data_IF_935185179654
#
_entry.id   IF_935185179654
#
_cell.length_a   1.000
_cell.length_b   1.000
_cell.length_c   1.000
_cell.angle_alpha   90.00
_cell.angle_beta   90.00
_cell.angle_gamma   90.00
#
_symmetry.space_group_name_H-M   'P 1'
#
loop_
_entity.id
_entity.type
_entity.pdbx_description
1 polymer ?
2 non-polymer ?
3 non-polymer ?
#
# COMPACT_ATOMS: atom_id res chain seq x y z
N UNK A 1 -23.90 1.47 13.62
CA UNK A 1 -24.09 2.01 12.28
C UNK A 1 -23.85 0.94 11.23
N UNK A 2 -24.47 1.10 10.06
CA UNK A 2 -24.28 0.16 8.97
C UNK A 2 -23.03 0.52 8.19
N UNK A 3 -22.17 -0.46 7.96
CA UNK A 3 -20.92 -0.25 7.24
C UNK A 3 -20.63 -1.44 6.33
N UNK A 4 -20.15 -1.12 5.13
CA UNK A 4 -19.80 -2.10 4.13
C UNK A 4 -18.30 -2.27 4.08
N UNK A 5 -17.88 -3.45 3.64
CA UNK A 5 -16.48 -3.74 3.37
C UNK A 5 -16.41 -4.16 1.92
N UNK A 6 -15.76 -3.35 1.11
CA UNK A 6 -15.51 -3.68 -0.30
C UNK A 6 -14.28 -4.57 -0.37
N UNK A 7 -14.50 -5.85 -0.65
CA UNK A 7 -13.41 -6.78 -0.92
C UNK A 7 -13.96 -7.93 -1.73
N UNK A 8 -13.30 -8.26 -2.84
CA UNK A 8 -13.77 -9.36 -3.67
C UNK A 8 -13.76 -10.68 -2.89
N UNK A 9 -12.93 -10.78 -1.87
CA UNK A 9 -12.96 -11.92 -0.97
C UNK A 9 -13.21 -11.44 0.46
N UNK A 10 -14.04 -12.17 1.19
CA UNK A 10 -14.43 -11.79 2.53
C UNK A 10 -14.04 -12.82 3.58
N UNK A 11 -13.44 -13.93 3.13
CA UNK A 11 -12.98 -14.95 4.04
C UNK A 11 -11.56 -14.71 4.53
N UNK A 12 -10.74 -13.99 3.75
CA UNK A 12 -9.35 -13.81 4.14
C UNK A 12 -9.27 -13.02 5.46
N UNK A 13 -8.16 -13.23 6.16
CA UNK A 13 -8.04 -12.82 7.56
C UNK A 13 -8.45 -11.39 7.79
N UNK A 14 -7.96 -10.45 6.97
CA UNK A 14 -8.16 -9.04 7.27
C UNK A 14 -9.63 -8.66 7.20
N UNK A 15 -10.36 -9.18 6.21
CA UNK A 15 -11.77 -8.83 6.07
C UNK A 15 -12.61 -9.50 7.15
N UNK A 16 -12.30 -10.76 7.46
CA UNK A 16 -12.93 -11.43 8.59
C UNK A 16 -12.76 -10.64 9.88
N UNK A 17 -11.52 -10.25 10.19
CA UNK A 17 -11.21 -9.50 11.41
C UNK A 17 -11.93 -8.17 11.45
N UNK A 18 -12.06 -7.49 10.30
CA UNK A 18 -12.81 -6.24 10.27
C UNK A 18 -14.29 -6.47 10.58
N UNK A 19 -14.90 -7.47 9.93
CA UNK A 19 -16.28 -7.82 10.22
C UNK A 19 -16.48 -8.10 11.71
N UNK A 20 -15.57 -8.92 12.26
CA UNK A 20 -15.64 -9.31 13.66
C UNK A 20 -15.52 -8.12 14.58
N UNK A 21 -14.48 -7.31 14.40
CA UNK A 21 -14.28 -6.15 15.24
C UNK A 21 -15.40 -5.13 15.11
N UNK A 22 -16.18 -5.19 14.02
CA UNK A 22 -17.23 -4.19 13.83
C UNK A 22 -18.56 -4.62 14.43
N UNK A 23 -18.97 -5.87 14.22
CA UNK A 23 -20.15 -6.37 14.92
C UNK A 23 -19.90 -6.34 16.42
N UNK A 24 -18.66 -6.61 16.83
CA UNK A 24 -18.31 -6.65 18.24
C UNK A 24 -18.48 -5.31 18.91
N UNK A 25 -18.36 -4.22 18.16
CA UNK A 25 -18.51 -2.89 18.70
C UNK A 25 -19.91 -2.33 18.46
N UNK A 26 -20.86 -3.18 18.07
CA UNK A 26 -22.25 -2.80 17.98
C UNK A 26 -22.66 -2.17 16.67
N UNK A 27 -22.20 -2.75 15.55
CA UNK A 27 -22.45 -2.22 14.23
C UNK A 27 -22.99 -3.33 13.32
N UNK A 28 -23.70 -2.92 12.28
CA UNK A 28 -24.15 -3.83 11.23
C UNK A 28 -23.17 -3.78 10.07
N UNK A 29 -22.83 -4.94 9.53
CA UNK A 29 -21.72 -5.07 8.59
C UNK A 29 -22.14 -5.94 7.41
N UNK A 30 -21.96 -5.41 6.20
CA UNK A 30 -22.06 -6.25 5.01
C UNK A 30 -20.72 -6.26 4.29
N UNK A 31 -20.34 -7.43 3.79
CA UNK A 31 -19.17 -7.54 2.93
C UNK A 31 -19.64 -7.69 1.50
N UNK A 32 -19.22 -6.76 0.66
CA UNK A 32 -19.66 -6.64 -0.72
C UNK A 32 -18.49 -6.88 -1.67
N UNK A 33 -18.74 -7.70 -2.68
CA UNK A 33 -17.77 -7.85 -3.76
C UNK A 33 -17.97 -6.69 -4.71
N UNK A 34 -16.95 -5.83 -4.92
CA UNK A 34 -17.12 -4.72 -5.86
C UNK A 34 -17.67 -5.14 -7.21
N UNK A 35 -17.09 -6.19 -7.81
CA UNK A 35 -17.47 -6.57 -9.16
C UNK A 35 -18.95 -6.97 -9.26
N UNK A 36 -19.58 -7.31 -8.13
CA UNK A 36 -21.01 -7.61 -8.12
C UNK A 36 -21.87 -6.39 -7.82
N UNK A 37 -21.27 -5.21 -7.64
CA UNK A 37 -22.04 -3.97 -7.62
C UNK A 37 -22.42 -3.54 -9.02
N UNK A 38 -23.51 -2.81 -9.12
CA UNK A 38 -23.85 -2.17 -10.39
C UNK A 38 -24.80 -1.01 -10.10
N UNK A 39 -24.63 0.10 -10.83
CA UNK A 39 -25.33 1.31 -10.43
C UNK A 39 -25.43 2.27 -11.60
N UNK A 40 -26.38 3.19 -11.48
CA UNK A 40 -26.48 4.34 -12.39
C UNK A 40 -25.55 5.43 -11.89
N UNK A 41 -24.65 5.90 -12.75
CA UNK A 41 -23.88 7.07 -12.38
C UNK A 41 -24.59 8.36 -12.78
N UNK A 42 -25.36 8.33 -13.87
CA UNK A 42 -26.21 9.43 -14.30
C UNK A 42 -27.65 8.93 -14.28
N UNK A 43 -28.57 9.52 -13.49
CA UNK A 43 -28.39 10.71 -12.65
C UNK A 43 -27.42 10.51 -11.50
N UNK A 44 -26.94 11.60 -10.93
CA UNK A 44 -26.03 11.50 -9.80
C UNK A 44 -26.77 10.94 -8.59
N UNK A 45 -26.04 10.15 -7.80
CA UNK A 45 -26.48 9.64 -6.50
C UNK A 45 -27.62 8.64 -6.60
N UNK A 46 -27.80 7.98 -7.74
CA UNK A 46 -28.73 6.87 -7.82
C UNK A 46 -28.18 5.69 -7.01
N UNK A 47 -29.08 4.94 -6.37
CA UNK A 47 -28.71 3.84 -5.49
C UNK A 47 -27.80 2.81 -6.15
N UNK A 48 -27.17 1.96 -5.35
CA UNK A 48 -26.32 0.88 -5.82
C UNK A 48 -27.10 -0.42 -5.69
N UNK A 49 -26.94 -1.32 -6.64
CA UNK A 49 -27.62 -2.62 -6.62
C UNK A 49 -26.60 -3.74 -6.50
N UNK A 50 -27.03 -4.80 -5.82
CA UNK A 50 -26.17 -5.94 -5.49
C UNK A 50 -27.06 -7.17 -5.55
N UNK A 51 -26.87 -7.98 -6.58
CA UNK A 51 -27.60 -9.24 -6.77
C UNK A 51 -29.12 -9.03 -6.72
N UNK A 52 -29.63 -8.18 -7.59
CA UNK A 52 -31.05 -8.02 -7.78
C UNK A 52 -31.76 -7.09 -6.83
N UNK A 53 -31.11 -6.64 -5.76
CA UNK A 53 -31.74 -5.74 -4.79
C UNK A 53 -30.96 -4.45 -4.68
N UNK A 54 -31.65 -3.39 -4.26
CA UNK A 54 -31.00 -2.13 -3.93
C UNK A 54 -30.18 -2.29 -2.66
N UNK A 55 -29.27 -1.41 -2.49
CA UNK A 55 -28.57 -1.52 -1.22
C UNK A 55 -29.11 -0.49 -0.23
N UNK A 56 -29.03 -0.74 1.06
CA UNK A 56 -29.33 0.32 2.03
C UNK A 56 -28.20 1.32 2.08
N UNK A 57 -28.47 2.48 2.67
CA UNK A 57 -27.45 3.49 2.81
C UNK A 57 -26.47 3.06 3.89
N UNK A 58 -25.20 2.93 3.53
CA UNK A 58 -24.16 2.61 4.49
C UNK A 58 -23.59 3.90 5.04
N UNK A 59 -23.43 3.96 6.36
CA UNK A 59 -22.89 5.14 7.00
C UNK A 59 -21.39 5.28 6.76
N UNK A 60 -20.71 4.17 6.51
CA UNK A 60 -19.29 4.16 6.19
C UNK A 60 -19.00 2.91 5.38
N UNK A 61 -17.81 2.88 4.79
CA UNK A 61 -17.41 1.76 3.94
C UNK A 61 -15.89 1.65 3.95
N UNK A 62 -15.41 0.44 4.19
CA UNK A 62 -13.98 0.14 4.16
C UNK A 62 -13.66 -0.39 2.76
N UNK A 63 -12.81 0.29 2.02
CA UNK A 63 -12.28 -0.32 0.81
C UNK A 63 -11.09 -1.20 1.10
N UNK A 64 -11.18 -2.46 0.68
CA UNK A 64 -10.03 -3.36 0.55
C UNK A 64 -10.01 -3.70 -0.93
N UNK A 65 -9.45 -2.80 -1.74
CA UNK A 65 -9.63 -2.85 -3.17
C UNK A 65 -8.47 -3.65 -3.75
N UNK A 66 -8.80 -4.80 -4.34
CA UNK A 66 -7.83 -5.61 -5.04
C UNK A 66 -6.93 -4.78 -5.92
N UNK A 67 -5.63 -5.03 -5.85
CA UNK A 67 -4.68 -4.34 -6.70
C UNK A 67 -4.98 -4.49 -8.19
N UNK A 68 -5.79 -5.48 -8.56
CA UNK A 68 -6.07 -5.80 -9.94
C UNK A 68 -7.46 -5.35 -10.42
N UNK A 69 -8.35 -4.95 -9.51
CA UNK A 69 -9.67 -4.49 -9.95
C UNK A 69 -9.80 -3.03 -9.56
N UNK A 70 -8.73 -2.26 -9.76
CA UNK A 70 -8.64 -0.96 -9.09
C UNK A 70 -9.61 0.05 -9.68
N UNK A 71 -9.72 0.10 -11.01
CA UNK A 71 -10.56 1.12 -11.63
C UNK A 71 -12.03 0.93 -11.30
N UNK A 72 -12.56 -0.28 -11.54
CA UNK A 72 -13.95 -0.51 -11.19
C UNK A 72 -14.17 -0.46 -9.67
N UNK A 73 -13.20 -0.96 -8.90
CA UNK A 73 -13.33 -0.91 -7.45
C UNK A 73 -13.46 0.52 -6.94
N UNK A 74 -12.54 1.40 -7.35
CA UNK A 74 -12.59 2.80 -6.96
C UNK A 74 -13.79 3.52 -7.56
N UNK A 75 -14.32 3.06 -8.70
CA UNK A 75 -15.56 3.62 -9.23
C UNK A 75 -16.72 3.35 -8.28
N UNK A 76 -16.83 2.09 -7.84
CA UNK A 76 -17.89 1.72 -6.89
C UNK A 76 -17.71 2.45 -5.55
N UNK A 77 -16.48 2.50 -5.05
CA UNK A 77 -16.20 3.26 -3.84
C UNK A 77 -16.63 4.72 -3.99
N UNK A 78 -16.33 5.33 -5.14
CA UNK A 78 -16.68 6.73 -5.36
C UNK A 78 -18.19 6.92 -5.43
N UNK A 79 -18.92 5.92 -5.92
CA UNK A 79 -20.38 6.00 -5.86
C UNK A 79 -20.87 6.00 -4.42
N UNK A 80 -20.33 5.09 -3.59
CA UNK A 80 -20.68 5.12 -2.17
C UNK A 80 -20.39 6.48 -1.56
N UNK A 81 -19.23 7.06 -1.88
CA UNK A 81 -18.87 8.39 -1.40
C UNK A 81 -19.91 9.43 -1.80
N UNK A 82 -20.18 9.53 -3.10
CA UNK A 82 -21.16 10.51 -3.60
C UNK A 82 -22.54 10.28 -3.02
N UNK A 83 -22.79 9.10 -2.48
CA UNK A 83 -24.09 8.81 -1.90
C UNK A 83 -24.13 9.09 -0.39
N UNK A 84 -23.00 9.46 0.21
CA UNK A 84 -22.96 9.93 1.58
C UNK A 84 -22.09 9.14 2.52
N UNK A 85 -21.64 7.94 2.16
CA UNK A 85 -20.85 7.12 3.04
C UNK A 85 -19.52 7.79 3.36
N UNK A 86 -18.90 7.32 4.41
CA UNK A 86 -17.58 7.79 4.80
C UNK A 86 -16.56 6.76 4.37
N UNK A 87 -15.51 7.14 3.66
CA UNK A 87 -14.53 6.14 3.22
C UNK A 87 -13.32 6.06 4.15
N UNK A 88 -13.04 4.87 4.66
CA UNK A 88 -11.78 4.63 5.35
C UNK A 88 -10.73 4.45 4.27
N UNK A 89 -10.08 5.56 3.90
CA UNK A 89 -9.33 5.80 2.68
C UNK A 89 -10.26 6.24 1.55
N UNK A 90 -10.11 7.49 1.10
CA UNK A 90 -10.86 8.03 -0.03
C UNK A 90 -10.40 7.41 -1.35
N UNK A 91 -11.32 7.40 -2.34
CA UNK A 91 -11.07 6.76 -3.62
C UNK A 91 -9.92 7.42 -4.39
N UNK A 92 -9.87 8.76 -4.37
CA UNK A 92 -8.81 9.42 -5.13
C UNK A 92 -7.46 9.21 -4.46
N UNK A 93 -7.43 9.14 -3.13
CA UNK A 93 -6.17 8.81 -2.47
C UNK A 93 -5.73 7.40 -2.80
N UNK A 94 -6.69 6.49 -2.93
CA UNK A 94 -6.38 5.11 -3.32
C UNK A 94 -5.78 5.09 -4.70
N UNK A 95 -6.43 5.77 -5.65
CA UNK A 95 -5.94 5.84 -7.03
C UNK A 95 -4.52 6.40 -7.07
N UNK A 96 -4.31 7.60 -6.52
CA UNK A 96 -2.98 8.16 -6.38
C UNK A 96 -1.97 7.15 -5.86
N UNK A 97 -2.32 6.48 -4.75
CA UNK A 97 -1.39 5.60 -4.04
C UNK A 97 -1.09 4.32 -4.79
N UNK A 98 -1.94 3.93 -5.75
CA UNK A 98 -1.65 2.74 -6.55
C UNK A 98 -0.39 2.98 -7.39
N UNK A 99 -0.42 4.03 -8.22
CA UNK A 99 0.69 4.45 -9.08
C UNK A 99 1.91 4.70 -8.22
N UNK A 100 2.84 3.74 -8.21
CA UNK A 100 3.99 3.85 -7.33
C UNK A 100 4.90 5.01 -7.76
N UNK A 101 4.93 5.31 -9.05
CA UNK A 101 5.76 6.41 -9.55
C UNK A 101 5.23 7.75 -9.09
N UNK A 102 3.95 8.02 -9.36
CA UNK A 102 3.32 9.26 -8.93
C UNK A 102 3.56 9.51 -7.45
N UNK A 103 3.62 8.41 -6.68
CA UNK A 103 3.71 8.44 -5.23
C UNK A 103 5.12 8.73 -4.76
N UNK A 104 6.11 8.04 -5.32
CA UNK A 104 7.50 8.39 -5.03
C UNK A 104 7.76 9.86 -5.35
N UNK A 105 7.20 10.34 -6.46
CA UNK A 105 7.37 11.73 -6.84
C UNK A 105 6.77 12.66 -5.79
N UNK A 106 5.52 12.41 -5.42
CA UNK A 106 4.85 13.22 -4.41
C UNK A 106 5.61 13.22 -3.10
N UNK A 107 6.18 12.06 -2.72
CA UNK A 107 6.90 11.97 -1.45
C UNK A 107 8.18 12.77 -1.48
N UNK A 108 8.99 12.57 -2.53
CA UNK A 108 10.23 13.33 -2.67
C UNK A 108 9.95 14.82 -2.71
N UNK A 109 8.84 15.22 -3.35
CA UNK A 109 8.50 16.63 -3.43
C UNK A 109 8.26 17.23 -2.05
N UNK A 110 7.65 16.46 -1.14
CA UNK A 110 7.39 16.92 0.23
C UNK A 110 8.59 16.79 1.15
N UNK A 111 9.77 16.48 0.62
CA UNK A 111 10.95 16.41 1.44
C UNK A 111 11.11 15.14 2.23
N UNK A 112 10.27 14.14 1.99
CA UNK A 112 10.44 12.83 2.62
C UNK A 112 11.69 12.18 2.06
N UNK A 113 12.54 11.67 2.95
CA UNK A 113 13.80 11.11 2.50
C UNK A 113 13.55 9.69 2.01
N UNK A 114 13.56 9.50 0.71
CA UNK A 114 13.50 8.21 0.06
C UNK A 114 14.90 7.79 -0.35
N UNK A 115 15.09 6.53 -0.72
CA UNK A 115 16.35 6.15 -1.35
C UNK A 115 16.42 6.75 -2.74
N UNK A 116 17.65 6.97 -3.22
CA UNK A 116 17.78 7.59 -4.54
C UNK A 116 17.31 6.59 -5.60
N UNK A 117 16.29 6.98 -6.35
CA UNK A 117 15.68 6.12 -7.35
C UNK A 117 15.48 6.91 -8.63
N UNK A 118 15.71 6.24 -9.76
CA UNK A 118 15.39 6.77 -11.08
C UNK A 118 14.43 5.85 -11.79
N UNK A 119 13.75 6.36 -12.81
CA UNK A 119 12.72 5.60 -13.53
C UNK A 119 13.01 5.63 -15.03
N UNK A 120 12.52 4.61 -15.73
CA UNK A 120 12.86 4.45 -17.14
C UNK A 120 11.97 3.40 -17.79
N UNK A 121 11.53 3.62 -19.03
CA UNK A 121 10.74 2.65 -19.78
C UNK A 121 11.52 1.98 -20.89
N UNK A 122 11.83 2.72 -21.95
CA UNK A 122 12.70 2.24 -23.03
C UNK A 122 13.86 3.21 -23.11
N UNK A 123 14.77 3.18 -22.14
CA UNK A 123 15.91 4.11 -22.17
C UNK A 123 16.89 3.75 -23.27
N UNK A 124 17.85 4.64 -23.55
CA UNK A 124 18.73 4.45 -24.69
C UNK A 124 20.22 4.40 -24.34
N UNK A 125 20.61 4.84 -23.15
CA UNK A 125 22.01 4.76 -22.70
C UNK A 125 21.98 4.15 -21.31
N UNK A 126 22.00 2.82 -21.21
CA UNK A 126 21.89 2.17 -19.91
C UNK A 126 23.04 2.58 -18.99
N UNK A 127 24.23 2.78 -19.55
CA UNK A 127 25.35 3.23 -18.73
C UNK A 127 25.09 4.61 -18.12
N UNK A 128 24.45 5.51 -18.87
CA UNK A 128 24.10 6.82 -18.31
C UNK A 128 23.08 6.68 -17.19
N UNK A 129 22.08 5.81 -17.38
CA UNK A 129 21.05 5.61 -16.36
C UNK A 129 21.64 5.02 -15.08
N UNK A 130 22.57 4.07 -15.21
CA UNK A 130 23.23 3.50 -14.04
C UNK A 130 24.06 4.57 -13.33
N UNK A 131 24.87 5.31 -14.09
CA UNK A 131 25.64 6.40 -13.48
C UNK A 131 24.72 7.37 -12.76
N UNK A 132 23.49 7.53 -13.24
CA UNK A 132 22.58 8.54 -12.71
C UNK A 132 22.20 8.26 -11.26
N UNK A 133 22.01 6.99 -10.90
CA UNK A 133 21.54 6.63 -9.57
C UNK A 133 22.68 6.16 -8.67
N UNK A 134 23.92 6.49 -9.02
CA UNK A 134 25.06 6.18 -8.15
C UNK A 134 25.75 4.87 -8.40
N UNK A 135 25.44 4.19 -9.50
CA UNK A 135 26.16 2.98 -9.88
C UNK A 135 25.88 1.79 -8.98
N UNK A 136 26.50 0.67 -9.36
CA UNK A 136 26.27 -0.60 -8.70
C UNK A 136 26.76 -0.57 -7.26
N UNK A 137 26.18 -1.40 -6.37
CA UNK A 137 25.04 -2.28 -6.64
C UNK A 137 23.70 -1.54 -6.58
N UNK A 138 22.72 -2.06 -7.31
CA UNK A 138 21.44 -1.41 -7.45
C UNK A 138 20.33 -2.44 -7.37
N UNK A 139 19.14 -1.96 -7.03
CA UNK A 139 17.92 -2.75 -7.03
C UNK A 139 17.10 -2.29 -8.23
N UNK A 140 16.72 -3.21 -9.09
CA UNK A 140 15.82 -2.92 -10.21
C UNK A 140 14.46 -3.53 -9.88
N UNK A 141 13.45 -2.68 -9.77
CA UNK A 141 12.08 -3.11 -9.63
C UNK A 141 11.39 -2.75 -10.93
N UNK A 142 10.43 -3.56 -11.36
CA UNK A 142 9.81 -3.22 -12.62
C UNK A 142 8.32 -3.27 -12.39
N UNK A 143 7.58 -2.65 -13.33
CA UNK A 143 6.14 -2.47 -13.21
C UNK A 143 5.46 -2.49 -14.58
N UNK A 144 4.40 -3.28 -14.65
CA UNK A 144 3.45 -3.35 -15.75
C UNK A 144 2.27 -2.47 -15.37
N UNK A 145 2.09 -1.36 -16.07
CA UNK A 145 1.11 -0.37 -15.63
C UNK A 145 1.45 0.08 -14.23
N UNK A 146 0.57 -0.24 -13.28
CA UNK A 146 0.82 -0.05 -11.86
C UNK A 146 1.37 -1.30 -11.19
N UNK A 147 0.98 -2.48 -11.67
CA UNK A 147 1.46 -3.75 -11.14
C UNK A 147 2.98 -3.88 -11.27
N UNK A 148 3.65 -4.11 -10.14
CA UNK A 148 5.04 -4.50 -10.19
C UNK A 148 5.18 -6.00 -10.12
N UNK A 149 5.91 -6.62 -11.03
CA UNK A 149 6.01 -8.08 -11.04
C UNK A 149 7.37 -8.56 -10.53
N UNK A 150 8.43 -7.76 -10.67
CA UNK A 150 9.75 -8.20 -10.25
C UNK A 150 10.58 -7.20 -9.47
N UNK A 151 11.26 -7.68 -8.42
CA UNK A 151 12.32 -6.96 -7.74
C UNK A 151 13.56 -7.82 -7.77
N UNK A 152 14.69 -7.25 -8.22
CA UNK A 152 15.91 -8.02 -8.40
C UNK A 152 17.13 -7.17 -8.07
N UNK A 153 18.14 -7.83 -7.51
CA UNK A 153 19.39 -7.19 -7.15
C UNK A 153 20.41 -7.35 -8.26
N UNK A 154 21.24 -6.33 -8.46
CA UNK A 154 22.37 -6.41 -9.38
C UNK A 154 23.56 -5.81 -8.68
N UNK A 155 24.58 -6.62 -8.43
CA UNK A 155 25.71 -6.16 -7.63
C UNK A 155 26.85 -5.61 -8.48
N UNK A 156 26.97 -6.07 -9.72
CA UNK A 156 28.01 -5.61 -10.64
C UNK A 156 27.46 -4.57 -11.61
N UNK A 157 28.37 -3.92 -12.33
CA UNK A 157 27.91 -3.00 -13.37
C UNK A 157 27.33 -3.76 -14.56
N UNK A 158 27.96 -4.88 -14.94
CA UNK A 158 27.44 -5.66 -16.05
C UNK A 158 26.11 -6.31 -15.72
N UNK A 159 25.91 -6.74 -14.47
CA UNK A 159 24.61 -7.31 -14.11
C UNK A 159 23.51 -6.28 -14.24
N UNK A 160 23.77 -5.04 -13.81
CA UNK A 160 22.81 -3.96 -13.97
C UNK A 160 22.53 -3.70 -15.44
N UNK A 161 23.60 -3.61 -16.26
CA UNK A 161 23.44 -3.40 -17.70
C UNK A 161 22.56 -4.49 -18.31
N UNK A 162 22.86 -5.75 -17.99
CA UNK A 162 22.13 -6.89 -18.53
C UNK A 162 20.66 -6.83 -18.14
N UNK A 163 20.36 -6.57 -16.87
CA UNK A 163 18.97 -6.55 -16.44
C UNK A 163 18.23 -5.39 -17.10
N UNK A 164 18.87 -4.22 -17.16
CA UNK A 164 18.18 -3.05 -17.70
C UNK A 164 17.82 -3.28 -19.16
N UNK A 165 18.81 -3.60 -20.00
CA UNK A 165 18.38 -3.77 -21.40
C UNK A 165 17.69 -5.11 -21.64
N UNK A 166 17.65 -5.99 -20.65
CA UNK A 166 16.75 -7.13 -20.74
C UNK A 166 15.30 -6.68 -20.63
N UNK A 167 15.06 -5.66 -19.82
CA UNK A 167 13.73 -5.09 -19.64
C UNK A 167 13.45 -3.97 -20.61
N UNK A 168 14.50 -3.48 -21.28
CA UNK A 168 14.35 -2.35 -22.19
C UNK A 168 13.42 -2.74 -23.31
N UNK A 169 12.56 -1.79 -23.71
CA UNK A 169 11.52 -2.10 -24.66
C UNK A 169 10.70 -3.32 -24.32
N UNK A 170 10.67 -3.76 -23.05
CA UNK A 170 9.84 -4.91 -22.70
C UNK A 170 8.40 -4.51 -22.43
N UNK A 171 8.12 -3.20 -22.45
CA UNK A 171 6.79 -2.57 -22.39
C UNK A 171 6.33 -2.42 -20.95
N UNK A 172 7.28 -2.51 -20.02
CA UNK A 172 7.05 -2.23 -18.60
C UNK A 172 8.04 -1.16 -18.19
N UNK A 173 7.66 -0.29 -17.26
CA UNK A 173 8.70 0.65 -16.88
C UNK A 173 9.46 0.04 -15.71
N UNK A 174 10.56 0.67 -15.31
CA UNK A 174 11.40 0.12 -14.26
C UNK A 174 11.91 1.26 -13.38
N UNK A 175 12.16 0.95 -12.12
CA UNK A 175 12.87 1.79 -11.18
C UNK A 175 14.22 1.17 -10.87
N UNK A 176 15.26 1.99 -10.90
CA UNK A 176 16.57 1.62 -10.41
C UNK A 176 16.83 2.42 -9.15
N UNK A 177 17.21 1.73 -8.08
CA UNK A 177 17.20 2.27 -6.73
C UNK A 177 18.50 1.90 -6.05
N UNK A 178 18.98 2.76 -5.16
CA UNK A 178 20.21 2.43 -4.45
C UNK A 178 19.95 1.25 -3.52
N UNK A 179 20.80 0.25 -3.61
CA UNK A 179 20.68 -0.92 -2.75
C UNK A 179 21.11 -0.56 -1.34
N UNK A 180 20.19 -0.65 -0.39
CA UNK A 180 20.48 -0.38 1.02
C UNK A 180 21.06 -1.67 1.58
N UNK A 181 22.37 -1.86 1.39
CA UNK A 181 23.02 -3.07 1.89
C UNK A 181 22.97 -3.12 3.41
N UNK A 182 23.06 -1.96 4.06
CA UNK A 182 23.09 -1.88 5.51
C UNK A 182 21.80 -2.36 6.16
N UNK A 183 20.71 -2.51 5.41
CA UNK A 183 19.50 -3.06 5.99
C UNK A 183 19.61 -4.56 6.27
N UNK A 184 20.64 -5.22 5.77
CA UNK A 184 20.83 -6.68 5.90
C UNK A 184 19.53 -7.44 5.63
N UNK A 185 18.73 -6.94 4.68
CA UNK A 185 17.50 -7.62 4.33
C UNK A 185 16.34 -7.36 5.24
N UNK A 186 16.39 -6.30 6.05
CA UNK A 186 15.39 -5.99 7.06
C UNK A 186 14.55 -4.79 6.64
N UNK A 187 13.26 -4.86 6.90
CA UNK A 187 12.31 -3.81 6.54
C UNK A 187 11.30 -3.68 7.66
N UNK A 188 10.86 -2.44 7.90
CA UNK A 188 9.96 -2.11 8.99
C UNK A 188 8.65 -1.65 8.38
N UNK A 189 7.61 -2.49 8.44
CA UNK A 189 6.27 -2.09 8.02
C UNK A 189 5.56 -1.45 9.21
N UNK A 190 5.34 -0.14 9.15
CA UNK A 190 4.48 0.57 10.08
C UNK A 190 3.06 0.62 9.54
N UNK A 191 2.10 0.65 10.46
CA UNK A 191 0.70 0.74 10.07
C UNK A 191 0.12 1.99 10.70
N UNK A 192 -0.18 2.97 9.86
CA UNK A 192 -0.73 4.25 10.29
C UNK A 192 -2.24 4.15 10.19
N UNK A 193 -2.94 4.54 11.24
CA UNK A 193 -4.38 4.68 11.23
C UNK A 193 -4.64 6.08 11.74
N UNK A 194 -5.30 6.89 10.92
CA UNK A 194 -5.38 8.32 11.18
C UNK A 194 -4.01 8.90 11.47
N UNK A 195 -3.89 9.53 12.64
CA UNK A 195 -2.72 10.32 12.98
C UNK A 195 -1.74 9.59 13.89
N UNK A 196 -1.74 8.25 13.87
CA UNK A 196 -0.83 7.52 14.74
C UNK A 196 -0.40 6.22 14.10
N UNK A 197 0.87 5.89 14.31
CA UNK A 197 1.35 4.54 14.04
C UNK A 197 0.84 3.62 15.14
N UNK A 198 -0.07 2.71 14.78
CA UNK A 198 -0.71 1.85 15.76
C UNK A 198 0.02 0.53 15.92
N UNK A 199 0.80 0.10 14.92
CA UNK A 199 1.62 -1.09 15.02
C UNK A 199 2.87 -0.89 14.17
N UNK A 200 3.74 -1.89 14.18
CA UNK A 200 4.97 -1.94 13.40
C UNK A 200 5.61 -3.31 13.63
N UNK A 201 6.15 -3.89 12.57
CA UNK A 201 6.91 -5.13 12.69
C UNK A 201 8.17 -4.98 11.87
N UNK A 202 9.13 -5.88 12.11
CA UNK A 202 10.33 -5.97 11.32
C UNK A 202 10.28 -7.29 10.54
N UNK A 203 10.45 -7.19 9.24
CA UNK A 203 10.58 -8.36 8.39
C UNK A 203 12.06 -8.59 8.10
N UNK A 204 12.51 -9.83 8.24
CA UNK A 204 13.89 -10.22 7.97
C UNK A 204 13.89 -11.22 6.84
N UNK A 205 14.66 -10.94 5.79
CA UNK A 205 14.73 -11.85 4.65
C UNK A 205 15.46 -13.12 5.00
N UNK A 206 15.01 -14.23 4.42
CA UNK A 206 15.71 -15.50 4.59
C UNK A 206 17.11 -15.41 3.99
N UNK A 207 18.04 -16.13 4.61
CA UNK A 207 19.46 -16.09 4.20
C UNK A 207 19.62 -16.30 2.71
N UNK A 208 20.65 -15.67 2.15
CA UNK A 208 20.90 -15.73 0.72
C UNK A 208 19.96 -14.88 -0.10
N UNK A 209 19.19 -14.01 0.52
CA UNK A 209 18.22 -13.19 -0.18
C UNK A 209 18.19 -11.83 0.50
N UNK A 210 17.69 -10.85 -0.23
CA UNK A 210 17.53 -9.48 0.27
C UNK A 210 16.06 -9.08 0.34
N UNK A 211 15.14 -9.91 -0.14
CA UNK A 211 13.73 -9.54 -0.23
C UNK A 211 13.06 -9.76 1.13
N UNK A 212 12.73 -8.64 1.77
CA UNK A 212 12.08 -8.58 3.08
C UNK A 212 10.78 -9.34 3.15
N UNK A 213 10.06 -9.49 2.04
CA UNK A 213 8.65 -9.88 2.07
C UNK A 213 8.44 -11.16 2.87
N UNK A 214 7.30 -11.24 3.56
CA UNK A 214 7.02 -12.40 4.40
C UNK A 214 6.86 -13.65 3.54
N UNK A 215 6.00 -13.57 2.53
CA UNK A 215 5.70 -14.72 1.68
C UNK A 215 6.96 -15.29 1.02
N UNK A 216 7.90 -14.41 0.66
CA UNK A 216 9.13 -14.80 -0.03
C UNK A 216 10.04 -15.56 0.92
N UNK A 217 9.60 -15.70 2.17
CA UNK A 217 10.23 -16.53 3.15
C UNK A 217 10.82 -15.81 4.33
N UNK A 218 10.20 -14.74 4.81
CA UNK A 218 10.80 -13.86 5.79
C UNK A 218 10.27 -14.04 7.20
N UNK A 219 11.15 -13.74 8.16
CA UNK A 219 10.81 -13.72 9.57
C UNK A 219 10.12 -12.41 9.94
N UNK A 220 9.28 -12.46 10.96
CA UNK A 220 8.56 -11.27 11.42
C UNK A 220 8.71 -11.13 12.93
N UNK A 221 9.40 -10.10 13.36
CA UNK A 221 9.56 -9.78 14.78
C UNK A 221 8.85 -8.48 15.10
N UNK A 222 8.78 -8.16 16.38
CA UNK A 222 8.22 -6.90 16.81
C UNK A 222 9.29 -5.83 16.68
N UNK A 223 8.92 -4.69 16.13
CA UNK A 223 9.87 -3.60 15.89
C UNK A 223 9.70 -2.51 16.92
N UNK A 224 10.82 -2.00 17.41
CA UNK A 224 10.82 -0.82 18.26
C UNK A 224 11.41 0.32 17.44
N UNK A 225 10.55 1.25 17.02
CA UNK A 225 10.90 2.28 16.03
C UNK A 225 11.24 3.58 16.73
N UNK A 226 12.19 4.34 16.16
CA UNK A 226 12.57 5.62 16.73
C UNK A 226 11.40 6.60 16.61
N UNK A 227 11.38 7.65 17.44
CA UNK A 227 10.37 8.70 17.23
C UNK A 227 10.47 9.36 15.88
N UNK A 228 11.68 9.49 15.35
CA UNK A 228 11.85 10.05 14.00
C UNK A 228 11.07 9.23 12.99
N UNK A 229 11.25 7.91 13.03
CA UNK A 229 10.54 7.02 12.11
C UNK A 229 9.03 7.16 12.23
N UNK A 230 8.53 7.24 13.47
CA UNK A 230 7.10 7.43 13.67
C UNK A 230 6.63 8.72 13.01
N UNK A 231 7.38 9.81 13.23
CA UNK A 231 7.02 11.10 12.66
C UNK A 231 6.94 11.03 11.14
N UNK A 232 7.98 10.46 10.52
CA UNK A 232 8.06 10.46 9.07
C UNK A 232 7.07 9.49 8.45
N UNK A 233 6.69 8.42 9.16
CA UNK A 233 5.64 7.55 8.65
C UNK A 233 4.28 8.24 8.68
N UNK A 234 4.02 9.03 9.72
CA UNK A 234 2.76 9.76 9.74
C UNK A 234 2.75 10.83 8.67
N UNK A 235 3.88 11.52 8.47
CA UNK A 235 3.97 12.51 7.40
C UNK A 235 3.75 11.89 6.03
N UNK A 236 4.34 10.72 5.79
CA UNK A 236 4.13 10.01 4.53
C UNK A 236 2.65 9.69 4.32
N UNK A 237 2.03 9.05 5.31
CA UNK A 237 0.61 8.70 5.19
C UNK A 237 -0.27 9.94 5.02
N UNK A 238 0.12 11.06 5.61
CA UNK A 238 -0.56 12.32 5.33
C UNK A 238 -0.44 12.72 3.86
N UNK A 239 0.79 13.02 3.43
CA UNK A 239 1.16 13.30 2.05
C UNK A 239 0.31 12.51 1.05
N UNK A 240 0.06 11.24 1.32
CA UNK A 240 -0.77 10.47 0.39
C UNK A 240 -2.27 10.65 0.58
N UNK A 241 -2.71 11.28 1.69
CA UNK A 241 -4.12 11.48 2.02
C UNK A 241 -4.84 10.18 2.38
N UNK A 242 -4.10 9.23 2.95
CA UNK A 242 -4.66 7.98 3.41
C UNK A 242 -5.04 8.05 4.88
N UNK A 243 -6.24 7.54 5.20
CA UNK A 243 -6.67 7.33 6.58
C UNK A 243 -6.04 6.08 7.18
N UNK A 244 -5.77 5.08 6.35
CA UNK A 244 -5.13 3.84 6.78
C UNK A 244 -4.03 3.52 5.76
N UNK A 245 -2.81 3.33 6.24
CA UNK A 245 -1.70 3.14 5.33
C UNK A 245 -0.69 2.17 5.93
N UNK A 246 -0.01 1.45 5.05
CA UNK A 246 1.11 0.63 5.43
C UNK A 246 2.41 1.18 4.86
N UNK A 247 3.18 1.86 5.69
CA UNK A 247 4.43 2.50 5.27
C UNK A 247 5.59 1.55 5.52
N UNK A 248 6.37 1.26 4.48
CA UNK A 248 7.55 0.43 4.63
C UNK A 248 8.80 1.30 4.70
N UNK A 249 9.71 0.97 5.61
CA UNK A 249 10.89 1.80 5.83
C UNK A 249 12.13 0.93 5.87
N UNK A 250 13.19 1.40 5.22
CA UNK A 250 14.53 0.82 5.30
C UNK A 250 15.38 1.70 6.19
N UNK A 251 16.13 1.07 7.10
CA UNK A 251 17.03 1.79 7.99
C UNK A 251 18.39 1.92 7.31
N UNK A 252 18.68 3.12 6.84
CA UNK A 252 19.92 3.39 6.12
C UNK A 252 20.79 4.34 6.93
N UNK A 253 22.09 4.29 6.66
CA UNK A 253 23.07 5.01 7.46
C UNK A 253 22.65 6.46 7.70
N UNK A 254 22.21 7.13 6.63
CA UNK A 254 21.80 8.53 6.76
C UNK A 254 20.43 8.70 7.39
N UNK A 255 19.68 7.61 7.59
CA UNK A 255 18.41 7.70 8.27
C UNK A 255 17.35 6.77 7.73
N UNK A 256 16.11 7.03 8.11
CA UNK A 256 15.00 6.17 7.68
C UNK A 256 14.50 6.60 6.30
N UNK A 257 14.39 5.63 5.40
CA UNK A 257 14.06 5.89 4.01
C UNK A 257 12.77 5.18 3.67
N UNK A 258 11.69 5.92 3.43
CA UNK A 258 10.46 5.31 2.97
C UNK A 258 10.68 4.67 1.62
N UNK A 259 10.13 3.48 1.42
CA UNK A 259 10.33 2.80 0.15
C UNK A 259 9.03 2.35 -0.52
N UNK A 260 7.94 2.25 0.22
CA UNK A 260 6.67 1.77 -0.32
C UNK A 260 5.59 2.28 0.61
N UNK A 261 4.43 2.64 0.06
CA UNK A 261 3.32 3.10 0.88
C UNK A 261 2.05 2.45 0.35
N UNK A 262 1.62 1.39 1.01
CA UNK A 262 0.42 0.66 0.64
C UNK A 262 -0.79 1.33 1.27
N UNK A 263 -1.95 1.14 0.66
CA UNK A 263 -3.14 1.82 1.10
C UNK A 263 -4.21 0.89 1.62
N UNK A 264 -4.09 -0.41 1.39
CA UNK A 264 -4.87 -1.41 2.11
C UNK A 264 -3.91 -2.54 2.43
N UNK A 265 -3.07 -2.37 3.44
CA UNK A 265 -2.09 -3.40 3.78
C UNK A 265 -2.73 -4.57 4.52
N UNK A 266 -2.09 -5.72 4.41
CA UNK A 266 -2.59 -6.89 5.10
C UNK A 266 -2.41 -6.77 6.60
N UNK A 267 -3.35 -7.36 7.34
CA UNK A 267 -3.31 -7.29 8.79
C UNK A 267 -2.72 -8.52 9.47
N UNK A 268 -2.79 -9.69 8.82
CA UNK A 268 -2.63 -10.94 9.54
C UNK A 268 -1.27 -11.02 10.24
N UNK A 269 -0.18 -10.84 9.50
CA UNK A 269 1.13 -10.98 10.10
C UNK A 269 1.39 -9.97 11.20
N UNK A 270 0.99 -8.72 10.98
CA UNK A 270 1.34 -7.67 11.93
C UNK A 270 0.51 -7.80 13.22
N UNK A 271 -0.77 -8.14 13.09
CA UNK A 271 -1.58 -8.47 14.27
C UNK A 271 -1.01 -9.70 14.99
N UNK A 272 -0.83 -10.80 14.26
CA UNK A 272 -0.39 -12.05 14.88
C UNK A 272 1.02 -12.00 15.45
N UNK A 273 1.83 -11.00 15.12
CA UNK A 273 3.10 -10.89 15.82
C UNK A 273 3.14 -9.77 16.85
N UNK A 274 2.16 -8.85 16.86
CA UNK A 274 2.14 -7.82 17.89
C UNK A 274 1.02 -7.98 18.91
N UNK A 275 -0.12 -8.54 18.52
CA UNK A 275 -1.25 -8.63 19.42
C UNK A 275 -2.02 -7.35 19.61
N UNK A 276 -2.00 -6.46 18.61
CA UNK A 276 -2.73 -5.19 18.68
C UNK A 276 -4.02 -5.33 17.89
N UNK A 277 -5.11 -4.78 18.42
CA UNK A 277 -6.43 -4.84 17.75
C UNK A 277 -6.49 -3.72 16.72
N UNK A 278 -5.92 -4.01 15.54
CA UNK A 278 -5.76 -2.99 14.52
C UNK A 278 -7.09 -2.72 13.82
N UNK A 279 -7.81 -3.80 13.47
CA UNK A 279 -9.18 -3.65 12.99
C UNK A 279 -10.02 -2.82 13.94
N UNK A 280 -9.82 -3.02 15.25
CA UNK A 280 -10.52 -2.21 16.22
C UNK A 280 -10.12 -0.75 16.15
N UNK A 281 -8.83 -0.48 15.98
CA UNK A 281 -8.37 0.90 15.92
C UNK A 281 -8.96 1.62 14.72
N UNK A 282 -9.05 0.94 13.57
CA UNK A 282 -9.61 1.63 12.42
C UNK A 282 -11.14 1.72 12.47
N UNK A 283 -11.81 0.77 13.14
CA UNK A 283 -13.24 0.96 13.38
C UNK A 283 -13.47 2.11 14.35
N UNK A 284 -12.59 2.28 15.33
CA UNK A 284 -12.66 3.46 16.18
C UNK A 284 -12.61 4.72 15.35
N UNK A 285 -11.58 4.81 14.49
CA UNK A 285 -11.35 5.98 13.65
C UNK A 285 -12.58 6.30 12.80
N UNK A 286 -13.20 5.24 12.26
CA UNK A 286 -14.49 5.42 11.61
C UNK A 286 -15.46 6.10 12.57
N UNK A 287 -15.71 5.47 13.73
CA UNK A 287 -16.63 6.02 14.73
C UNK A 287 -16.38 7.50 15.01
N UNK A 288 -15.10 7.86 15.13
CA UNK A 288 -14.70 9.21 15.45
C UNK A 288 -14.94 10.19 14.29
N UNK A 289 -15.01 9.69 13.05
CA UNK A 289 -15.22 10.56 11.89
C UNK A 289 -16.46 10.27 11.06
N UNK A 290 -17.09 9.10 11.20
CA UNK A 290 -18.21 8.68 10.38
C UNK A 290 -19.22 9.80 10.14
N UNK A 291 -19.83 10.25 11.23
CA UNK A 291 -20.90 11.27 11.21
C UNK A 291 -20.88 11.77 12.68
#
# INVERSE_FOLDING_TARGET
MKIAILSRDGTLYSCKRLREAAIQRGHLVEILDPLSCYMNINPAASSIHYKGRKLPHFDAVIPRIGTAITFYGTAALRQFEMLGSYPLNESVAIARARDKLRSMQLLARQGIDLPVTGIAHSPDDTSDLIDMVGGAPLVVKLVEGTQGIGVVLAETRQAAESVIDAFRGLNAHILVQEYIKEAQGCDIRCLVVGDEVVAAIERRAKEGDFRSNLHRGGAASVASITPQEREIAIKAARTMALDVAGVDILRANRGPLVMEVNASPGLEGIEKTTGIDIAGKMIRWIERHATTEYCLKTGGGTLVPR
#
